data_IF_413615774600
#
_entry.id   IF_413615774600
#
_cell.length_a   1.000
_cell.length_b   1.000
_cell.length_c   1.000
_cell.angle_alpha   90.00
_cell.angle_beta   90.00
_cell.angle_gamma   90.00
#
_symmetry.space_group_name_H-M   'P 1'
#
loop_
_entity.id
_entity.type
_entity.pdbx_description
1 polymer ?
#
# COMPACT_ATOMS: atom_id res chain seq x y z
N UNK A 1 -14.28 -23.83 -13.92
CA UNK A 1 -13.36 -24.17 -14.70
C UNK A 1 -12.83 -22.79 -13.80
N UNK A 2 -11.27 -23.24 -13.41
CA UNK A 2 -10.31 -22.43 -12.87
C UNK A 2 -10.68 -21.14 -13.54
N UNK A 3 -10.28 -19.85 -12.89
CA UNK A 3 -10.12 -18.65 -13.34
C UNK A 3 -8.93 -18.61 -14.13
N UNK A 4 -8.85 -17.70 -15.43
CA UNK A 4 -7.85 -18.12 -15.92
C UNK A 4 -6.44 -16.94 -15.15
N UNK A 5 -6.65 -15.87 -14.34
CA UNK A 5 -6.19 -14.78 -13.61
C UNK A 5 -6.25 -15.15 -12.30
N UNK A 6 -4.94 -15.12 -11.66
CA UNK A 6 -4.35 -15.32 -10.12
C UNK A 6 -3.83 -14.07 -9.97
N UNK A 7 -4.13 -13.26 -9.15
CA UNK A 7 -3.54 -12.32 -8.04
C UNK A 7 -1.81 -13.04 -7.44
N UNK A 8 -1.15 -12.07 -6.93
CA UNK A 8 -0.36 -12.46 -6.45
C UNK A 8 -0.33 -12.10 -5.08
N UNK A 9 0.22 -12.88 -4.11
CA UNK A 9 -0.14 -12.00 -2.79
C UNK A 9 0.64 -11.11 -2.36
N UNK A 10 -0.06 -10.02 -2.13
CA UNK A 10 1.06 -9.16 -1.03
C UNK A 10 1.63 -8.21 -2.48
N UNK A 11 1.28 -7.81 -3.03
CA UNK A 11 2.26 -7.67 -4.61
C UNK A 11 3.47 -8.37 -4.51
N UNK A 12 3.76 -9.84 -4.37
CA UNK A 12 4.78 -10.49 -4.39
C UNK A 12 6.03 -10.34 -2.86
N UNK A 13 5.49 -9.66 -2.30
CA UNK A 13 6.01 -9.89 -0.96
C UNK A 13 5.43 -11.41 -0.03
N UNK A 14 6.22 -11.39 0.96
CA UNK A 14 5.59 -12.69 1.75
C UNK A 14 4.64 -11.96 2.77
N UNK A 15 4.05 -10.97 2.92
CA UNK A 15 2.92 -10.56 3.59
C UNK A 15 3.35 -9.25 3.63
N UNK A 16 1.82 -8.16 4.64
CA UNK A 16 1.82 -7.30 4.29
C UNK A 16 1.71 -6.22 5.40
N UNK A 17 2.14 -5.36 5.60
CA UNK A 17 2.03 -4.57 7.21
C UNK A 17 1.93 -2.80 6.85
N UNK A 18 0.57 -2.66 7.83
CA UNK A 18 -0.10 -1.01 7.38
C UNK A 18 0.48 -0.21 8.83
N UNK A 19 1.48 0.60 8.66
CA UNK A 19 1.28 1.25 10.15
C UNK A 19 0.58 2.43 10.43
N UNK A 20 -0.20 2.64 11.15
CA UNK A 20 -1.52 3.41 10.87
C UNK A 20 -1.33 4.49 12.20
N UNK A 21 -1.84 5.60 12.50
CA UNK A 21 -0.97 6.65 13.60
C UNK A 21 -2.49 7.34 13.72
N UNK A 22 -3.56 7.10 15.21
CA UNK A 22 -4.53 7.86 15.08
C UNK A 22 -4.57 9.24 15.82
N UNK A 23 -5.03 9.84 15.86
CA UNK A 23 -5.69 11.38 16.69
C UNK A 23 -4.94 12.37 16.37
N UNK A 24 -4.36 12.57 15.01
CA UNK A 24 -3.59 13.83 14.43
C UNK A 24 -2.92 14.40 15.71
N UNK A 25 -2.13 13.27 16.05
CA UNK A 25 -1.09 14.42 17.37
C UNK A 25 0.47 15.12 16.55
N UNK A 26 0.44 16.00 17.30
CA UNK A 26 1.42 16.97 16.95
C UNK A 26 3.01 16.65 16.84
N UNK A 27 2.93 15.56 17.81
CA UNK A 27 4.47 14.94 18.02
C UNK A 27 4.64 13.70 16.52
N UNK A 28 3.34 13.46 15.96
CA UNK A 28 3.36 12.84 14.62
C UNK A 28 3.74 13.54 13.87
N UNK A 29 4.00 14.67 13.68
CA UNK A 29 4.57 15.87 12.63
C UNK A 29 5.99 15.93 13.32
N UNK A 30 6.22 16.22 14.68
CA UNK A 30 7.40 16.51 15.13
C UNK A 30 8.14 15.73 15.00
N UNK A 31 8.15 14.45 15.25
CA UNK A 31 8.75 12.84 15.69
C UNK A 31 8.70 11.98 14.93
N UNK A 32 8.00 12.04 14.40
CA UNK A 32 7.73 10.29 13.07
C UNK A 32 8.16 11.03 12.17
N UNK A 33 7.92 11.75 11.61
CA UNK A 33 8.20 12.77 10.27
C UNK A 33 9.81 12.93 10.18
N UNK A 34 10.74 13.07 10.79
CA UNK A 34 11.88 13.11 10.56
C UNK A 34 12.59 11.42 10.65
N UNK A 35 11.83 10.66 11.11
CA UNK A 35 12.05 8.95 10.65
C UNK A 35 11.87 8.27 9.79
N UNK A 36 10.11 9.17 8.97
CA UNK A 36 10.21 8.81 7.62
C UNK A 36 10.63 9.25 6.67
N UNK A 37 11.06 10.55 6.64
CA UNK A 37 12.14 11.26 6.27
C UNK A 37 13.82 10.19 5.12
N UNK A 38 13.94 9.55 6.57
CA UNK A 38 14.87 8.38 6.16
C UNK A 38 14.62 7.24 6.08
N UNK A 39 13.28 7.08 5.73
CA UNK A 39 13.02 5.60 5.27
C UNK A 39 12.05 6.00 3.88
N UNK A 40 12.58 6.18 3.23
CA UNK A 40 11.68 6.58 1.68
C UNK A 40 10.69 5.23 0.75
N UNK A 41 11.31 4.18 1.37
CA UNK A 41 10.55 2.99 0.72
C UNK A 41 9.48 2.60 1.83
N UNK A 42 8.98 3.60 3.36
CA UNK A 42 7.90 3.34 4.11
C UNK A 42 6.72 4.60 3.72
N UNK A 43 5.47 4.00 3.40
CA UNK A 43 4.77 4.76 3.36
C UNK A 43 3.56 3.98 4.68
N UNK A 44 3.20 5.09 5.43
CA UNK A 44 1.94 4.94 6.46
C UNK A 44 0.57 6.07 6.76
N UNK A 45 -0.60 5.55 7.57
CA UNK A 45 -1.40 5.75 7.26
C UNK A 45 -1.70 6.44 8.41
N UNK A 46 -1.99 8.01 8.19
CA UNK A 46 -2.80 8.77 9.63
C UNK A 46 -4.28 8.73 9.74
N UNK A 47 -5.04 8.38 10.74
CA UNK A 47 -6.21 8.68 10.80
C UNK A 47 -6.42 10.16 11.93
N UNK A 48 -6.87 10.76 10.62
CA UNK A 48 -7.06 12.43 11.54
C UNK A 48 -8.17 12.88 12.04
N UNK A 49 -8.67 13.59 13.26
CA UNK A 49 -9.45 13.80 13.91
C UNK A 49 -9.20 15.18 13.73
N UNK A 50 -10.49 15.96 14.64
CA UNK A 50 -10.39 17.52 15.29
C UNK A 50 -10.59 17.26 16.30
N UNK A 51 -10.10 16.20 17.35
CA UNK A 51 -9.96 15.66 18.55
C UNK A 51 -9.21 16.70 19.16
N UNK A 52 -8.76 17.48 20.35
CA UNK A 52 -8.13 18.68 20.65
C UNK A 52 -7.89 19.37 19.38
N UNK A 53 -6.29 19.79 19.12
CA UNK A 53 -5.18 21.29 18.35
C UNK A 53 -4.96 20.72 17.44
N UNK A 54 -4.58 19.40 16.95
CA UNK A 54 -3.15 18.50 16.69
C UNK A 54 -2.98 18.87 14.82
N UNK A 55 -4.19 18.57 14.45
CA UNK A 55 -4.73 18.60 13.17
C UNK A 55 -4.57 19.92 12.78
N UNK A 56 -5.39 20.80 13.65
CA UNK A 56 -5.40 22.51 13.16
C UNK A 56 -3.94 22.61 13.05
N UNK A 57 -3.00 22.86 14.01
CA UNK A 57 -1.72 23.06 14.55
C UNK A 57 -0.68 23.05 13.57
N UNK A 58 -0.78 21.71 12.80
CA UNK A 58 0.31 20.62 11.99
C UNK A 58 -0.61 20.19 10.94
N UNK A 59 -1.41 21.29 10.31
CA UNK A 59 -1.94 20.68 8.69
C UNK A 59 -0.97 20.91 7.67
N UNK A 60 0.29 21.68 7.75
CA UNK A 60 1.20 21.88 6.99
C UNK A 60 1.58 20.92 6.73
N UNK A 61 2.34 20.39 8.31
CA UNK A 61 3.36 18.75 8.41
C UNK A 61 2.78 17.87 7.66
N UNK A 62 1.37 17.58 7.88
CA UNK A 62 0.16 16.52 7.75
C UNK A 62 0.11 16.65 5.50
N UNK A 63 0.16 17.94 5.45
CA UNK A 63 0.05 18.13 3.95
C UNK A 63 1.35 17.46 3.32
N UNK A 64 2.42 17.85 4.00
CA UNK A 64 4.32 17.61 3.93
C UNK A 64 3.94 15.93 3.50
N UNK A 65 3.69 15.69 4.74
CA UNK A 65 3.60 13.97 5.27
C UNK A 65 2.56 13.19 3.19
N UNK A 66 1.42 13.80 3.27
CA UNK A 66 0.82 13.46 2.26
C UNK A 66 1.35 13.63 0.86
N UNK A 67 1.92 14.64 0.41
CA UNK A 67 2.97 14.84 -0.64
C UNK A 67 4.21 13.87 -0.77
N UNK A 68 4.26 13.48 0.43
CA UNK A 68 5.25 12.49 0.63
C UNK A 68 5.16 10.70 0.00
N UNK A 69 3.60 10.90 0.23
CA UNK A 69 3.33 9.52 -0.31
C UNK A 69 2.10 8.59 0.80
N UNK A 70 2.51 9.31 2.46
CA UNK A 70 1.63 8.76 3.41
C UNK A 70 0.28 8.91 3.05
N UNK A 71 -0.44 8.30 3.57
CA UNK A 71 -1.91 8.18 3.68
C UNK A 71 -2.76 9.26 4.74
N UNK A 72 -3.65 9.74 4.35
CA UNK A 72 -4.44 10.75 5.13
C UNK A 72 -6.00 9.85 5.05
N UNK A 73 -6.08 9.38 6.26
CA UNK A 73 -7.41 8.85 6.39
C UNK A 73 -8.38 9.94 7.57
N UNK A 74 -10.09 9.45 7.68
CA UNK A 74 -10.31 9.83 8.59
C UNK A 74 -10.96 9.00 10.20
N UNK A 75 -11.12 9.99 10.91
CA UNK A 75 -10.80 9.09 12.50
C UNK A 75 -12.03 10.18 13.28
N UNK A 76 -13.11 10.34 12.37
CA UNK A 76 -14.46 11.31 13.04
C UNK A 76 -13.88 12.69 13.34
N UNK A 77 -14.49 13.81 13.34
CA UNK A 77 -14.71 14.91 14.11
C UNK A 77 -14.12 15.04 15.35
N UNK A 78 -14.90 14.68 15.90
CA UNK A 78 -15.08 14.71 17.77
C UNK A 78 -14.53 13.19 18.30
N UNK A 79 -14.20 12.70 17.50
CA UNK A 79 -13.14 11.48 18.69
C UNK A 79 -15.05 10.91 19.41
N UNK A 80 -15.81 10.72 18.97
CA UNK A 80 -16.62 10.26 19.54
C UNK A 80 -17.30 9.09 19.94
N UNK A 81 -17.82 8.65 20.70
CA UNK A 81 -18.36 6.97 20.77
C UNK A 81 -19.88 7.31 20.05
N UNK A 82 -19.18 7.03 17.95
CA UNK A 82 -20.73 6.57 16.95
C UNK A 82 -21.58 5.61 17.41
N UNK A 83 -21.10 4.91 18.27
CA UNK A 83 -22.67 3.78 18.45
C UNK A 83 -23.82 4.43 19.27
N UNK A 84 -23.49 5.18 20.15
CA UNK A 84 -24.24 6.20 21.33
C UNK A 84 -25.16 7.14 20.17
N UNK A 85 -24.54 7.80 18.91
CA UNK A 85 -25.44 8.72 17.99
C UNK A 85 -26.66 7.85 17.27
N UNK A 86 -27.67 8.30 17.74
CA UNK A 86 -29.34 8.16 17.27
C UNK A 86 -29.52 8.94 15.90
N UNK A 87 -28.72 10.53 15.98
CA UNK A 87 -29.56 11.65 14.87
C UNK A 87 -28.11 10.78 13.92
N UNK A 88 -29.10 10.83 12.66
CA UNK A 88 -28.33 10.69 11.11
C UNK A 88 -27.35 11.51 11.02
N UNK A 89 -28.14 12.52 11.30
CA UNK A 89 -27.34 14.49 10.73
C UNK A 89 -26.14 14.74 11.94
N UNK A 90 -25.91 13.92 12.65
CA UNK A 90 -24.60 13.89 13.42
C UNK A 90 -23.84 12.92 12.79
N UNK A 91 -24.07 11.44 12.64
CA UNK A 91 -23.43 10.62 11.80
C UNK A 91 -22.80 11.24 10.54
N UNK A 92 -23.18 11.76 9.59
CA UNK A 92 -23.20 12.64 8.51
C UNK A 92 -21.84 13.54 9.06
N UNK A 93 -22.00 14.40 9.59
CA UNK A 93 -20.66 15.40 10.00
C UNK A 93 -20.20 14.57 11.03
N UNK A 94 -19.81 13.76 11.32
CA UNK A 94 -18.76 13.08 12.21
C UNK A 94 -18.15 12.33 11.02
N UNK A 95 -18.42 11.77 10.23
CA UNK A 95 -18.03 11.32 9.09
C UNK A 95 -17.50 11.21 7.59
N UNK A 96 -19.07 12.12 7.26
CA UNK A 96 -18.51 12.13 5.52
C UNK A 96 -18.27 13.86 5.61
N UNK A 97 -18.89 14.75 6.32
CA UNK A 97 -18.44 16.24 6.30
C UNK A 97 -17.12 16.21 6.89
N UNK A 98 -16.64 15.29 7.67
CA UNK A 98 -15.06 15.47 8.23
C UNK A 98 -14.37 15.32 7.33
N UNK A 99 -14.64 13.94 6.78
CA UNK A 99 -13.79 13.77 5.40
C UNK A 99 -13.45 14.58 4.13
N UNK A 100 -14.41 15.47 3.89
CA UNK A 100 -14.30 16.57 2.89
C UNK A 100 -13.50 17.87 3.74
N UNK A 101 -13.71 17.83 4.96
CA UNK A 101 -13.14 18.87 5.75
C UNK A 101 -11.27 18.48 5.72
N UNK A 102 -11.13 17.18 6.29
CA UNK A 102 -9.96 16.78 5.55
C UNK A 102 -9.36 17.25 4.21
N UNK A 103 -10.19 16.76 3.72
CA UNK A 103 -9.54 16.92 2.15
C UNK A 103 -9.35 18.23 1.67
N UNK A 104 -9.71 19.61 2.12
CA UNK A 104 -10.25 20.54 1.58
C UNK A 104 -8.97 21.29 2.82
N UNK A 105 -9.16 20.75 4.29
CA UNK A 105 -7.61 21.55 4.87
C UNK A 105 -6.31 21.04 4.20
N UNK A 106 -6.01 19.93 3.93
CA UNK A 106 -4.83 19.55 3.42
C UNK A 106 -4.21 20.14 2.18
N UNK A 107 -5.34 20.32 0.77
CA UNK A 107 -5.15 21.29 -0.35
C UNK A 107 -5.22 22.86 -0.05
N UNK A 108 -5.57 22.98 0.99
CA UNK A 108 -5.35 24.25 1.49
C UNK A 108 -3.98 24.51 1.97
N UNK A 109 -3.48 23.50 2.56
CA UNK A 109 -1.79 22.99 2.68
C UNK A 109 -1.11 22.78 1.69
N UNK A 110 -1.40 23.04 0.43
CA UNK A 110 -0.75 22.52 -0.32
C UNK A 110 -0.78 20.87 -1.25
N UNK A 111 -1.24 19.85 -0.53
CA UNK A 111 -1.43 18.60 -0.87
C UNK A 111 -2.58 18.55 -1.53
N UNK A 112 -3.15 17.62 -2.71
CA UNK A 112 -4.32 17.20 -2.79
C UNK A 112 -4.53 14.99 -2.43
N UNK A 113 -5.47 14.88 -1.88
CA UNK A 113 -5.63 14.19 -1.66
C UNK A 113 -7.21 13.44 -1.96
N UNK A 114 -7.45 12.55 -1.82
CA UNK A 114 -8.83 11.50 -1.26
C UNK A 114 -8.81 10.96 0.13
N UNK A 115 -9.90 11.14 0.90
CA UNK A 115 -10.12 10.20 2.14
C UNK A 115 -10.42 9.44 1.75
N UNK A 116 -10.20 7.92 1.50
CA UNK A 116 -10.81 6.70 1.38
C UNK A 116 -11.33 5.53 2.46
N UNK A 117 -10.05 5.59 3.62
CA UNK A 117 -10.30 5.08 4.33
C UNK A 117 -10.59 5.77 5.88
N UNK A 118 -11.34 4.47 6.31
CA UNK A 118 -11.67 5.03 7.90
C UNK A 118 -11.06 4.08 9.14
N UNK A 119 -11.10 4.96 10.48
CA UNK A 119 -10.87 3.95 11.57
C UNK A 119 -11.79 4.93 12.44
N UNK A 120 -12.44 3.39 13.18
CA UNK A 120 -13.51 3.68 14.03
C UNK A 120 -12.60 4.04 15.41
N UNK A 121 -13.41 5.12 16.29
CA UNK A 121 -12.81 5.68 17.71
C UNK A 121 -13.16 4.70 18.38
N UNK A 122 -12.55 3.87 19.50
CA UNK A 122 -12.60 2.92 20.63
C UNK A 122 -13.08 1.54 19.77
N UNK A 123 -12.68 1.47 18.92
CA UNK A 123 -12.85 0.15 18.08
C UNK A 123 -14.35 -0.21 18.33
N UNK A 124 -15.48 0.87 17.92
CA UNK A 124 -17.15 0.20 18.59
C UNK A 124 -17.45 0.96 16.64
N UNK A 125 -18.19 -0.10 16.10
CA UNK A 125 -18.96 -0.39 15.07
C UNK A 125 -20.94 -0.83 15.49
N UNK A 126 -21.34 -0.60 14.85
CA UNK A 126 -23.21 -1.15 14.12
C UNK A 126 -23.12 -0.93 12.74
N UNK A 127 -23.63 -1.53 12.76
CA UNK A 127 -24.49 -1.70 11.24
C UNK A 127 -25.14 0.22 10.62
N UNK A 128 -25.36 0.71 11.23
CA UNK A 128 -26.02 2.03 11.28
C UNK A 128 -24.47 2.96 11.09
N UNK A 129 -23.53 2.92 11.89
CA UNK A 129 -22.49 3.48 11.62
C UNK A 129 -21.68 3.06 10.31
N UNK A 130 -21.43 1.86 10.16
CA UNK A 130 -20.94 1.11 9.02
C UNK A 130 -21.91 1.48 7.67
N UNK A 131 -22.98 1.75 7.86
CA UNK A 131 -23.58 2.21 6.07
C UNK A 131 -23.48 3.43 6.01
N UNK A 132 -23.04 4.38 6.94
CA UNK A 132 -22.70 5.50 6.76
C UNK A 132 -21.17 5.82 6.34
N UNK A 133 -20.21 4.95 7.15
CA UNK A 133 -18.67 4.69 6.44
C UNK A 133 -18.91 4.81 5.28
N UNK A 134 -19.54 3.22 4.82
CA UNK A 134 -19.52 3.47 3.31
C UNK A 134 -20.04 4.47 2.26
N UNK A 135 -20.80 5.22 2.75
CA UNK A 135 -21.04 6.24 1.85
C UNK A 135 -20.13 6.80 1.54
N UNK A 136 -18.81 7.07 1.80
CA UNK A 136 -17.60 8.00 1.64
C UNK A 136 -16.04 7.29 1.48
N UNK A 137 -16.26 5.96 2.18
CA UNK A 137 -14.83 5.37 2.10
C UNK A 137 -15.41 3.70 2.18
N UNK A 138 -14.28 3.59 1.39
CA UNK A 138 -14.68 2.13 0.88
C UNK A 138 -14.01 0.86 2.30
N UNK A 139 -13.02 1.19 2.70
CA UNK A 139 -12.54 0.40 4.29
C UNK A 139 -12.12 0.96 5.46
N UNK A 140 -12.73 0.41 6.18
CA UNK A 140 -12.64 0.69 7.65
C UNK A 140 -12.00 -0.08 8.45
N UNK A 141 -10.96 0.58 9.71
CA UNK A 141 -10.23 -0.27 10.54
C UNK A 141 -10.53 -0.50 11.90
N UNK A 142 -10.80 -1.29 12.34
CA UNK A 142 -11.43 -1.34 13.27
C UNK A 142 -10.01 -2.18 14.81
N UNK A 143 -10.34 -2.92 15.43
CA UNK A 143 -9.47 -3.11 16.44
C UNK A 143 -9.46 -5.01 16.35
N UNK A 144 -8.70 -5.64 16.98
CA UNK A 144 -8.66 -7.24 17.49
C UNK A 144 -7.08 -7.61 17.90
N UNK A 145 -7.49 -8.83 18.27
CA UNK A 145 -6.28 -9.73 19.25
C UNK A 145 -5.13 -9.62 18.33
N UNK A 146 -5.47 -9.74 17.02
CA UNK A 146 -4.20 -10.37 16.27
C UNK A 146 -3.40 -9.13 15.13
N UNK A 147 -4.45 -8.57 15.14
CA UNK A 147 -4.49 -7.24 14.02
C UNK A 147 -3.94 -7.98 12.08
N UNK A 148 -4.23 -9.07 11.83
CA UNK A 148 -3.92 -9.78 10.86
C UNK A 148 -5.51 -10.11 10.07
N UNK A 149 -5.08 -10.05 8.72
CA UNK A 149 -6.33 -10.60 8.18
C UNK A 149 -5.31 -11.32 6.76
N UNK A 150 -5.71 -12.17 6.80
CA UNK A 150 -5.44 -13.45 6.12
C UNK A 150 -5.99 -13.74 4.49
N UNK A 151 -5.03 -13.82 3.31
CA UNK A 151 -5.42 -13.67 2.31
C UNK A 151 -6.35 -14.30 1.38
N UNK A 152 -6.26 -15.49 1.82
CA UNK A 152 -7.59 -16.61 1.12
C UNK A 152 -8.98 -15.84 1.98
N UNK A 153 -8.83 -14.95 3.46
CA UNK A 153 -9.95 -15.07 3.86
C UNK A 153 -10.93 -13.53 3.46
N UNK A 154 -11.94 -13.31 2.89
CA UNK A 154 -12.65 -11.86 2.39
C UNK A 154 -13.34 -11.59 3.62
N UNK A 155 -12.78 -10.50 4.36
CA UNK A 155 -13.26 -9.76 5.40
C UNK A 155 -14.06 -9.29 5.38
N UNK A 156 -15.05 -8.82 6.69
CA UNK A 156 -15.75 -7.75 6.50
C UNK A 156 -14.74 -5.96 6.21
N UNK A 157 -15.07 -5.48 5.40
CA UNK A 157 -14.15 -4.45 4.77
C UNK A 157 -14.44 -3.25 5.92
N UNK A 158 -15.36 -3.39 6.25
CA UNK A 158 -15.59 -2.22 7.34
C UNK A 158 -15.94 -2.55 8.80
N UNK A 159 -15.03 -4.12 9.27
CA UNK A 159 -14.03 -3.96 10.18
C UNK A 159 -12.99 -4.67 10.24
N UNK A 160 -12.16 -4.04 9.73
CA UNK A 160 -10.86 -5.04 9.53
C UNK A 160 -10.27 -4.65 10.73
N UNK A 161 -9.19 -5.79 10.70
CA UNK A 161 -8.52 -5.89 12.65
C UNK A 161 -7.49 -5.17 12.38
N UNK A 162 -7.23 -4.61 13.07
CA UNK A 162 -6.15 -3.93 13.31
C UNK A 162 -5.41 -4.10 14.93
N UNK A 163 -3.89 -4.72 15.05
CA UNK A 163 -3.56 -4.83 16.57
C UNK A 163 -2.67 -3.52 17.22
N UNK A 164 -3.51 -3.16 17.85
CA UNK A 164 -2.87 -1.53 19.28
C UNK A 164 -1.86 -1.51 19.53
N UNK A 165 -0.60 -1.12 19.65
CA UNK A 165 0.31 -0.90 20.35
C UNK A 165 0.78 -0.34 21.67
N UNK A 166 0.32 -0.12 23.02
CA UNK A 166 0.75 0.38 24.11
C UNK A 166 2.08 -0.25 24.37
N UNK A 167 2.67 1.09 25.16
CA UNK A 167 3.97 0.98 26.15
C UNK A 167 4.24 -0.12 26.94
N UNK A 168 3.00 0.04 28.09
CA UNK A 168 3.18 -0.92 28.55
C UNK A 168 2.10 -2.38 28.52
N UNK A 169 2.01 -2.73 27.42
CA UNK A 169 1.39 -3.60 26.25
C UNK A 169 1.96 -4.63 25.99
N UNK A 170 3.44 -4.22 25.42
CA UNK A 170 4.42 -4.68 24.54
C UNK A 170 5.74 -4.15 24.91
N UNK A 171 6.61 -5.00 24.77
CA UNK A 171 8.01 -4.73 24.61
C UNK A 171 8.74 -4.71 22.91
N UNK A 172 9.45 -3.85 22.31
CA UNK A 172 9.55 -3.44 20.83
C UNK A 172 9.99 -4.83 20.57
N UNK A 173 10.55 -6.07 21.02
CA UNK A 173 10.71 -7.68 20.87
C UNK A 173 9.28 -8.11 20.17
N UNK A 174 8.48 -8.09 21.22
CA UNK A 174 7.04 -8.73 20.83
C UNK A 174 6.40 -7.57 19.64
N UNK A 175 6.84 -6.47 19.37
CA UNK A 175 6.41 -5.98 18.66
C UNK A 175 7.28 -6.16 17.14
N UNK A 176 8.31 -6.50 17.07
CA UNK A 176 8.88 -6.85 16.33
C UNK A 176 8.90 -8.80 15.55
N UNK A 177 8.17 -9.44 16.61
CA UNK A 177 7.72 -10.63 16.30
C UNK A 177 6.36 -10.72 15.64
N UNK A 178 5.68 -10.28 16.31
CA UNK A 178 4.34 -9.70 15.56
C UNK A 178 4.79 -9.21 14.01
N UNK A 179 5.50 -8.72 13.50
CA UNK A 179 5.75 -8.17 12.21
C UNK A 179 5.93 -9.38 11.48
N UNK A 180 7.03 -10.58 12.01
CA UNK A 180 6.97 -11.75 11.54
C UNK A 180 6.11 -12.75 11.67
N UNK A 181 5.29 -12.95 12.27
CA UNK A 181 3.77 -13.48 12.24
C UNK A 181 2.95 -12.97 11.15
N UNK A 182 3.02 -11.81 10.95
CA UNK A 182 2.64 -11.42 9.12
C UNK A 182 3.26 -12.23 8.11
N UNK A 183 4.35 -12.67 8.30
CA UNK A 183 5.21 -12.65 6.95
C UNK A 183 5.71 -14.47 7.25
N UNK A 184 5.19 -15.11 8.00
CA UNK A 184 5.02 -16.47 8.99
C UNK A 184 6.65 -17.05 8.81
N UNK A 185 7.51 -16.05 9.28
CA UNK A 185 8.79 -16.62 9.12
C UNK A 185 8.79 -17.07 10.82
N UNK A 186 9.42 -18.30 10.36
CA UNK A 186 9.95 -19.24 11.20
C UNK A 186 8.70 -20.40 11.95
N UNK A 187 9.09 -21.12 12.27
CA UNK A 187 8.43 -22.40 13.42
C UNK A 187 7.82 -21.87 14.46
N UNK A 188 6.71 -21.50 14.83
CA UNK A 188 6.10 -20.89 15.65
C UNK A 188 5.78 -22.49 17.19
N UNK A 189 6.96 -22.64 17.67
CA UNK A 189 6.82 -23.71 18.26
C UNK A 189 6.14 -23.01 19.83
N UNK A 190 5.16 -23.28 19.82
CA UNK A 190 4.36 -22.73 20.82
C UNK A 190 3.66 -21.55 21.06
N UNK A 191 3.19 -21.20 19.56
CA UNK A 191 2.17 -20.06 18.69
C UNK A 191 0.95 -20.69 19.67
N UNK A 192 0.21 -20.09 19.87
CA UNK A 192 -1.09 -20.33 20.12
C UNK A 192 -1.67 -20.75 19.13
N UNK A 193 -2.39 -22.15 19.31
CA UNK A 193 -3.23 -23.23 18.40
C UNK A 193 -4.07 -22.29 17.59
N UNK A 194 -4.64 -21.20 17.16
CA UNK A 194 -5.18 -20.73 16.80
C UNK A 194 -4.33 -19.94 15.50
N UNK A 195 -3.29 -19.66 15.60
CA UNK A 195 -2.16 -19.26 14.39
C UNK A 195 -1.81 -20.14 13.75
N UNK A 196 -2.56 -20.62 12.67
CA UNK A 196 -3.06 -21.63 11.53
C UNK A 196 -1.62 -20.91 10.55
N UNK A 197 -0.57 -21.44 10.30
CA UNK A 197 -0.31 -21.13 9.13
C UNK A 197 -1.11 -20.95 7.76
N UNK A 198 -1.24 -19.44 7.74
CA UNK A 198 -2.26 -19.61 6.00
C UNK A 198 -0.61 -19.07 5.05
N UNK A 199 -1.08 -20.41 4.02
CA UNK A 199 -0.77 -20.39 2.89
C UNK A 199 -0.67 -18.66 1.97
N UNK A 200 0.86 -18.28 2.10
CA UNK A 200 0.28 -16.48 1.47
C UNK A 200 0.90 -15.03 1.85
N UNK A 201 0.54 -15.95 3.58
CA UNK A 201 1.53 -14.52 4.36
C UNK A 201 -0.27 -13.68 4.60
N UNK A 202 0.07 -12.85 5.46
CA UNK A 202 -1.25 -11.95 5.75
C UNK A 202 -0.47 -11.01 5.95
N UNK A 203 -1.76 -9.65 5.60
CA UNK A 203 -1.77 -8.57 6.17
C UNK A 203 -1.91 -7.93 7.68
N UNK A 204 -0.97 -7.62 7.94
CA UNK A 204 -0.94 -7.24 9.79
C UNK A 204 -1.23 -5.66 9.83
N UNK A 205 -2.52 -4.98 10.52
CA UNK A 205 -3.07 -3.25 10.65
C UNK A 205 -1.84 -3.52 12.32
N UNK A 206 -1.40 -2.42 12.15
CA UNK A 206 -0.59 -1.82 13.59
C UNK A 206 -1.33 -0.70 13.67
N UNK A 207 -1.79 -0.58 14.83
CA UNK A 207 -2.48 0.61 15.51
C UNK A 207 -1.31 1.58 16.78
N UNK A 208 -0.84 2.44 15.68
CA UNK A 208 -0.49 3.68 16.97
C UNK A 208 -1.11 4.82 17.19
N UNK A 209 -0.45 5.72 18.11
CA UNK A 209 -0.88 6.78 18.23
C UNK A 209 -0.13 8.11 18.46
N UNK A 210 0.39 8.54 19.54
CA UNK A 210 1.53 9.47 19.58
C UNK A 210 2.93 8.63 19.77
N UNK A 211 4.07 9.53 19.06
CA UNK A 211 5.42 9.54 18.77
C UNK A 211 6.30 10.22 19.43
N UNK A 212 6.49 9.63 21.07
CA UNK A 212 7.36 10.35 21.76
C UNK A 212 7.94 9.30 22.57
N UNK A 213 9.19 9.47 22.87
CA UNK A 213 10.15 9.17 24.15
C UNK A 213 9.25 9.32 25.47
N UNK A 214 8.34 10.58 26.26
CA UNK A 214 8.01 10.81 27.23
C UNK A 214 7.14 9.40 27.91
N UNK A 215 7.91 8.83 28.90
CA UNK A 215 7.42 7.29 29.41
C UNK A 215 5.89 7.71 29.61
N UNK A 216 5.89 9.47 30.37
CA UNK A 216 4.28 9.27 30.47
C UNK A 216 3.20 8.45 30.16
N UNK A 217 3.72 9.18 28.60
CA UNK A 217 2.40 8.49 27.57
C UNK A 217 2.00 7.00 27.03
N UNK A 218 1.19 6.38 27.44
CA UNK A 218 1.38 4.70 27.42
C UNK A 218 1.06 4.62 25.93
N UNK A 219 -0.02 5.26 25.29
CA UNK A 219 -0.11 4.96 23.79
C UNK A 219 0.70 5.60 23.10
N UNK A 220 2.05 6.02 23.51
CA UNK A 220 2.97 6.26 22.39
C UNK A 220 3.88 5.65 22.44
N UNK A 221 4.57 5.61 21.05
CA UNK A 221 5.95 4.75 20.82
C UNK A 221 7.30 5.54 20.78
N UNK A 222 8.30 4.57 21.10
CA UNK A 222 9.23 5.70 20.71
C UNK A 222 9.61 5.82 19.47
N UNK A 223 10.44 6.89 19.14
CA UNK A 223 10.94 7.40 17.74
C UNK A 223 11.67 6.15 17.51
N UNK A 224 13.15 5.37 17.96
CA UNK A 224 13.79 4.71 17.76
C UNK A 224 13.22 3.40 18.06
N UNK A 225 12.35 2.85 18.36
CA UNK A 225 11.23 1.54 18.15
C UNK A 225 10.77 1.54 16.83
N UNK A 226 10.17 2.38 16.51
CA UNK A 226 9.41 2.51 15.20
C UNK A 226 9.72 2.39 14.20
N UNK A 227 11.38 2.96 14.46
CA UNK A 227 12.19 3.19 13.51
C UNK A 227 12.76 1.45 13.26
N UNK A 228 13.16 0.47 14.46
CA UNK A 228 13.51 -0.63 14.44
C UNK A 228 12.26 -1.34 13.58
N UNK A 229 10.80 -1.36 14.05
CA UNK A 229 10.12 -1.96 13.04
C UNK A 229 10.09 -1.65 11.58
N UNK A 230 10.35 -0.55 11.10
CA UNK A 230 10.53 -0.32 9.99
C UNK A 230 11.29 -0.61 9.40
N UNK A 231 12.37 -0.92 9.57
CA UNK A 231 13.73 -1.58 9.66
C UNK A 231 13.61 -3.21 9.07
N UNK A 232 12.72 -3.52 10.03
CA UNK A 232 12.41 -5.22 10.57
C UNK A 232 11.82 -5.65 8.98
N UNK A 233 10.60 -4.95 9.09
CA UNK A 233 9.74 -4.81 7.90
C UNK A 233 10.18 -5.22 6.52
N UNK A 234 11.28 -3.95 6.40
CA UNK A 234 11.78 -4.39 5.40
C UNK A 234 12.69 -5.11 4.54
N UNK A 235 14.03 -5.48 5.81
CA UNK A 235 14.50 -6.16 6.05
C UNK A 235 14.06 -8.01 5.85
N UNK A 236 12.43 -8.36 6.38
CA UNK A 236 12.17 -9.29 6.05
C UNK A 236 10.98 -9.29 5.13
N UNK A 237 11.36 -7.88 4.12
CA UNK A 237 10.64 -8.08 2.59
C UNK A 237 9.22 -8.27 2.91
N UNK A 238 8.54 -7.24 4.07
CA UNK A 238 7.44 -7.51 4.24
C UNK A 238 6.76 -6.19 3.26
N UNK A 239 5.77 -5.77 2.34
CA UNK A 239 4.92 -4.83 2.04
C UNK A 239 4.59 -3.63 3.09
N UNK A 240 5.18 -2.64 3.23
CA UNK A 240 5.37 -1.94 4.33
C UNK A 240 4.64 -0.36 3.37
N UNK A 241 2.99 -0.57 3.30
CA UNK A 241 2.36 0.28 2.85
C UNK A 241 1.00 0.97 3.44
N UNK A 242 0.62 2.08 2.62
CA UNK A 242 -1.05 2.40 3.73
C UNK A 242 -1.72 2.07 3.31
N UNK A 243 -2.69 2.24 4.43
CA UNK A 243 -3.96 0.94 4.76
C UNK A 243 -4.77 0.95 3.71
N UNK A 244 -5.27 2.07 2.93
CA UNK A 244 -6.05 2.16 1.80
C UNK A 244 -5.49 1.53 0.32
N UNK A 245 -4.06 1.29 0.55
CA UNK A 245 -3.17 0.77 -0.53
C UNK A 245 -3.27 -0.46 -0.75
N UNK A 246 -2.74 -1.21 0.27
CA UNK A 246 -2.92 -2.30 1.07
C UNK A 246 -4.32 -3.38 0.70
N UNK A 247 -5.30 -2.43 1.31
CA UNK A 247 -6.52 -2.35 1.56
C UNK A 247 -7.41 -2.88 -0.12
N UNK A 248 -7.31 -1.95 -0.76
CA UNK A 248 -7.31 -1.82 -2.14
C UNK A 248 -6.73 -2.96 -2.69
N UNK A 249 -5.63 -3.34 -2.41
CA UNK A 249 -4.77 -4.43 -3.49
C UNK A 249 -5.90 -6.02 -3.32
N UNK A 250 -6.03 -5.83 -1.42
CA UNK A 250 -6.57 -6.73 -1.39
C UNK A 250 -8.10 -7.35 -1.65
N UNK A 251 -8.77 -6.46 -1.59
CA UNK A 251 -10.39 -6.61 -1.87
C UNK A 251 -10.44 -6.45 -3.61
N UNK A 252 -9.46 -6.10 -4.24
CA UNK A 252 -9.42 -6.23 -5.67
C UNK A 252 -8.94 -7.78 -6.29
N UNK A 253 -8.37 -8.36 -5.54
CA UNK A 253 -8.10 -9.71 -5.65
C UNK A 253 -9.40 -11.04 -5.59
N UNK A 254 -9.75 -10.49 -4.41
CA UNK A 254 -11.18 -11.08 -4.32
C UNK A 254 -11.92 -11.71 -5.53
N UNK A 255 -11.99 -10.07 -6.38
CA UNK A 255 -12.85 -9.86 -7.29
C UNK A 255 -12.21 -10.10 -8.69
N UNK A 256 -10.94 -9.91 -8.78
CA UNK A 256 -9.97 -10.96 -10.44
C UNK A 256 -9.94 -12.08 -9.54
N UNK A 257 -9.60 -12.49 -9.04
CA UNK A 257 -9.74 -13.93 -8.87
C UNK A 257 -10.68 -14.57 -8.62
N UNK A 258 -11.84 -14.52 -8.82
CA UNK A 258 -13.74 -14.61 -8.58
C UNK A 258 -14.00 -14.67 -10.53
N UNK A 259 -13.40 -13.97 -11.17
CA UNK A 259 -13.58 -13.26 -12.62
C UNK A 259 -13.50 -14.45 -13.65
N UNK A 260 -14.73 -14.42 -14.09
CA UNK A 260 -14.75 -15.83 -15.32
C UNK A 260 -14.10 -15.37 -16.74
N UNK A 261 -13.84 -15.95 -17.66
CA UNK A 261 -13.32 -16.19 -18.84
C UNK A 261 -14.67 -15.76 -19.68
N UNK A 262 -15.12 -15.12 -21.11
CA UNK A 262 -15.34 -15.69 -22.02
C UNK A 262 -14.82 -15.45 -23.32
N UNK A 263 -15.02 -16.62 -23.94
CA UNK A 263 -13.78 -17.05 -24.66
C UNK A 263 -14.72 -16.28 -26.07
N UNK A 264 -13.51 -15.52 -27.28
CA UNK A 264 -13.30 -14.83 -28.15
C UNK A 264 -12.92 -15.81 -29.17
N UNK A 265 -12.80 -15.34 -30.57
CA UNK A 265 -12.28 -16.17 -31.94
C UNK A 265 -11.03 -16.31 -31.57
N UNK A 266 -9.88 -15.54 -31.49
CA UNK A 266 -8.70 -15.46 -30.90
C UNK A 266 -8.11 -15.40 -29.42
N UNK A 267 -9.19 -15.98 -28.83
CA UNK A 267 -8.40 -16.15 -26.93
C UNK A 267 -9.93 -15.76 -26.02
N UNK A 268 -9.18 -15.04 -25.52
CA UNK A 268 -11.01 -14.72 -24.18
C UNK A 268 -10.85 -13.57 -23.58
N UNK A 269 -11.76 -12.86 -22.85
CA UNK A 269 -11.82 -11.51 -22.45
C UNK A 269 -12.00 -11.94 -20.63
N UNK A 270 -12.51 -10.97 -19.92
CA UNK A 270 -11.85 -11.30 -18.50
C UNK A 270 -12.96 -9.90 -18.08
N UNK A 271 -13.81 -9.96 -17.39
CA UNK A 271 -14.28 -8.63 -16.75
C UNK A 271 -15.20 -8.88 -15.67
N UNK A 272 -14.76 -7.90 -14.80
CA UNK A 272 -15.18 -7.41 -13.01
C UNK A 272 -15.69 -5.92 -12.97
N UNK A 273 -16.69 -5.86 -12.00
CA UNK A 273 -16.64 -5.07 -11.45
C UNK A 273 -15.75 -4.10 -9.96
N UNK A 274 -16.01 -2.59 -9.77
CA UNK A 274 -15.42 -2.02 -8.57
C UNK A 274 -16.76 -1.92 -7.44
N UNK A 275 -16.20 -3.05 -6.41
CA UNK A 275 -17.28 -2.76 -5.38
C UNK A 275 -17.67 -1.20 -4.41
N UNK A 276 -17.01 -0.70 -4.84
CA UNK A 276 -17.44 0.88 -4.20
C UNK A 276 -16.52 2.02 -5.38
N UNK A 277 -17.16 3.02 -5.13
CA UNK A 277 -16.75 4.25 -6.16
C UNK A 277 -15.27 5.41 -5.20
N UNK A 278 -15.51 4.73 -4.00
CA UNK A 278 -14.59 5.25 -2.78
C UNK A 278 -13.21 4.37 -3.28
N UNK A 279 -13.47 3.61 -3.78
CA UNK A 279 -12.09 2.74 -4.07
C UNK A 279 -10.62 4.04 -4.81
N UNK A 280 -9.35 3.62 -4.63
CA UNK A 280 -8.60 4.44 -5.39
C UNK A 280 -8.76 4.41 -6.96
N UNK A 281 -8.61 5.47 -7.71
CA UNK A 281 -8.33 5.81 -8.97
C UNK A 281 -7.54 5.06 -9.76
N UNK A 282 -6.48 3.87 -8.83
CA UNK A 282 -5.67 2.90 -9.75
C UNK A 282 -5.39 2.33 -8.78
N UNK A 283 -5.27 1.21 -8.85
CA UNK A 283 -5.07 -0.16 -8.13
C UNK A 283 -4.40 -1.07 -9.09
N UNK A 284 -3.11 -0.96 -9.35
CA UNK A 284 -2.19 -1.82 -9.59
C UNK A 284 -2.36 -3.14 -8.92
N UNK A 285 -2.57 -4.04 -9.78
CA UNK A 285 -2.26 -5.89 -9.54
C UNK A 285 -1.07 -6.33 -9.88
N UNK A 286 -0.55 -6.92 -9.51
CA UNK A 286 0.45 -8.22 -9.86
C UNK A 286 -0.10 -9.20 -9.57
N UNK A 287 0.15 -9.92 -11.52
CA UNK A 287 -1.43 -11.36 -11.36
C UNK A 287 0.00 -12.32 -12.27
N UNK A 288 -0.70 -13.40 -12.01
CA UNK A 288 -0.27 -14.73 -12.83
C UNK A 288 -1.32 -14.95 -13.92
N UNK A 289 -1.29 -14.69 -15.44
CA UNK A 289 -2.74 -15.46 -16.50
C UNK A 289 -1.56 -16.47 -16.85
N UNK A 290 -2.73 -17.73 -17.16
CA UNK A 290 -3.03 -19.00 -17.92
C UNK A 290 -3.07 -18.67 -19.04
N UNK A 291 -2.41 -18.45 -19.80
CA UNK A 291 -2.32 -18.54 -21.57
C UNK A 291 -2.09 -19.64 -22.20
N UNK A 292 -2.30 -20.82 -21.65
CA UNK A 292 -2.09 -22.31 -21.82
C UNK A 292 -2.86 -22.14 -23.41
N UNK A 293 -4.28 -21.68 -22.99
CA UNK A 293 -5.67 -22.15 -24.38
C UNK A 293 -5.31 -21.33 -25.87
N UNK A 294 -4.43 -20.05 -25.32
CA UNK A 294 -4.13 -18.75 -26.04
C UNK A 294 -2.44 -19.38 -27.09
N UNK A 295 -1.67 -19.66 -26.56
CA UNK A 295 0.00 -20.42 -26.31
C UNK A 295 0.74 -19.56 -26.02
N UNK A 296 1.89 -19.60 -25.61
CA UNK A 296 2.93 -19.26 -24.92
C UNK A 296 3.14 -17.86 -25.54
N UNK A 297 3.44 -17.23 -26.72
CA UNK A 297 3.00 -15.86 -27.53
C UNK A 297 1.54 -15.46 -27.30
N UNK A 298 1.18 -15.32 -26.22
CA UNK A 298 -0.64 -14.61 -26.01
C UNK A 298 0.08 -13.27 -25.64
N UNK A 299 -0.81 -12.41 -26.17
CA UNK A 299 -0.73 -11.05 -26.29
C UNK A 299 -1.77 -10.66 -25.31
N UNK A 300 -1.52 -9.86 -23.59
CA UNK A 300 -1.67 -9.38 -23.04
C UNK A 300 -2.16 -8.41 -23.20
N UNK A 301 -3.88 -7.49 -23.37
CA UNK A 301 -4.25 -6.23 -23.49
C UNK A 301 -4.99 -5.81 -22.58
N UNK A 302 -4.50 -4.55 -22.20
CA UNK A 302 -6.10 -3.90 -21.18
C UNK A 302 -6.07 -2.55 -21.61
N UNK A 303 -6.92 -1.69 -21.58
CA UNK A 303 -7.51 -0.33 -21.95
C UNK A 303 -7.04 0.13 -23.71
N UNK A 304 -7.02 -1.29 -23.99
CA UNK A 304 -6.73 -0.81 -25.59
C UNK A 304 -4.69 -0.90 -26.35
N UNK A 305 -4.05 -1.26 -24.56
CA UNK A 305 -2.86 -1.43 -24.95
C UNK A 305 -2.01 -2.78 -24.41
N UNK A 306 -1.07 -2.76 -25.06
CA UNK A 306 -0.10 -4.21 -24.46
C UNK A 306 0.30 -4.16 -23.42
N UNK A 307 0.38 -5.36 -22.23
CA UNK A 307 1.03 -5.21 -21.39
C UNK A 307 1.62 -6.29 -21.50
N UNK A 308 2.98 -5.92 -20.66
CA UNK A 308 4.49 -6.07 -20.67
C UNK A 308 4.36 -7.18 -19.69
N UNK A 309 4.66 -8.79 -20.10
CA UNK A 309 5.38 -9.81 -19.00
C UNK A 309 6.34 -9.11 -18.27
N UNK A 310 6.33 -9.40 -17.16
CA UNK A 310 7.33 -9.25 -16.21
C UNK A 310 8.08 -10.20 -16.35
N UNK A 311 9.85 -10.03 -15.95
CA UNK A 311 10.62 -10.53 -15.98
C UNK A 311 10.51 -12.09 -15.04
N UNK A 312 9.59 -12.16 -13.99
CA UNK A 312 9.18 -13.63 -13.23
C UNK A 312 7.85 -14.04 -14.01
N UNK A 313 7.56 -13.55 -15.10
CA UNK A 313 6.93 -14.80 -16.07
C UNK A 313 5.27 -13.53 -15.29
N UNK A 314 5.04 -12.57 -14.62
CA UNK A 314 3.76 -12.09 -14.17
C UNK A 314 3.35 -10.87 -14.70
N UNK A 315 2.10 -10.29 -14.79
CA UNK A 315 1.88 -9.10 -15.50
C UNK A 315 1.29 -8.11 -14.15
N UNK A 316 1.26 -6.63 -14.41
CA UNK A 316 1.01 -5.61 -13.55
C UNK A 316 -0.16 -5.55 -14.41
N UNK A 317 -1.45 -5.40 -14.27
CA UNK A 317 -2.64 -4.70 -14.59
C UNK A 317 -2.90 -3.97 -13.89
N UNK A 318 -4.22 -2.81 -14.55
CA UNK A 318 -4.82 -2.33 -13.75
C UNK A 318 -6.43 -2.38 -13.53
N UNK A 319 -6.53 -2.44 -11.97
CA UNK A 319 -8.17 -3.04 -11.80
C UNK A 319 -9.17 -2.17 -12.38
N UNK A 320 -8.53 -0.92 -12.28
CA UNK A 320 -10.11 0.10 -12.71
C UNK A 320 -10.65 0.26 -13.99
N UNK A 321 -9.65 -0.76 -15.05
CA UNK A 321 -9.59 -0.80 -15.90
C UNK A 321 -11.07 -1.66 -16.54
N UNK A 322 -11.40 -2.78 -15.15
CA UNK A 322 -12.71 -3.65 -15.31
C UNK A 322 -12.26 -4.52 -15.95
N UNK A 323 -11.49 -5.12 -17.44
CA UNK A 323 -11.88 -6.12 -17.78
C UNK A 323 -9.81 -6.39 -18.79
N UNK A 324 -9.47 -7.27 -19.06
CA UNK A 324 -8.45 -7.87 -19.81
C UNK A 324 -8.85 -8.35 -20.85
N UNK A 325 -7.91 -8.76 -22.35
CA UNK A 325 -8.29 -9.26 -23.20
C UNK A 325 -6.69 -9.86 -23.42
N UNK A 326 -6.84 -11.67 -23.28
CA UNK A 326 -5.83 -12.13 -23.75
C UNK A 326 -6.02 -12.85 -25.48
N UNK A 327 -5.05 -12.99 -25.85
CA UNK A 327 -5.70 -12.95 -27.77
C UNK A 327 -4.22 -13.63 -28.04
N UNK A 328 -4.34 -14.56 -29.25
CA UNK A 328 -3.33 -14.68 -30.05
C UNK A 328 -2.42 -13.60 -30.80
N UNK A 329 -1.11 -13.44 -31.22
CA UNK A 329 -0.44 -12.34 -32.09
C UNK A 329 -0.62 -12.30 -33.57
N UNK A 330 -1.16 -11.33 -33.76
CA UNK A 330 -1.20 -11.14 -35.38
C UNK A 330 0.27 -11.12 -35.88
N UNK A 331 0.51 -11.27 -37.30
CA UNK A 331 1.94 -11.51 -37.71
C UNK A 331 2.71 -10.04 -37.81
N UNK A 332 3.57 -10.87 -36.77
CA UNK A 332 4.66 -9.41 -36.90
C UNK A 332 4.39 -8.43 -35.32
N UNK A 333 3.68 -8.89 -34.51
CA UNK A 333 3.41 -8.52 -33.11
C UNK A 333 4.51 -9.73 -32.36
N UNK A 334 5.45 -8.73 -31.34
CA UNK A 334 5.48 -9.44 -30.46
C UNK A 334 5.25 -8.76 -29.16
N UNK A 335 4.94 -9.97 -28.16
CA UNK A 335 4.65 -10.03 -26.68
C UNK A 335 5.84 -9.04 -25.96
N UNK A 336 6.93 -8.89 -26.41
CA UNK A 336 7.73 -8.47 -25.98
C UNK A 336 8.08 -6.82 -25.93
N UNK A 337 6.83 -6.23 -27.02
CA UNK A 337 6.93 -4.81 -27.70
C UNK A 337 6.32 -4.03 -26.92
N UNK A 338 5.27 -4.42 -26.03
CA UNK A 338 4.55 -4.01 -24.89
C UNK A 338 5.28 -2.31 -24.08
N UNK A 339 4.43 -1.45 -23.75
CA UNK A 339 4.16 -0.67 -23.05
C UNK A 339 4.44 -1.30 -21.52
N UNK A 340 5.25 -0.89 -20.59
CA UNK A 340 4.58 -1.15 -18.80
C UNK A 340 3.65 -0.23 -18.66
N UNK A 341 2.38 -0.73 -18.29
CA UNK A 341 1.43 0.20 -17.39
C UNK A 341 2.13 1.23 -16.28
N UNK A 342 1.69 2.35 -16.11
CA UNK A 342 2.53 3.16 -14.83
C UNK A 342 1.64 2.14 -13.47
N UNK A 343 3.06 1.85 -12.58
CA UNK A 343 2.41 0.57 -11.80
C UNK A 343 3.30 -0.39 -11.60
N UNK A 344 3.83 -0.74 -12.80
CA UNK A 344 5.07 -1.63 -12.63
C UNK A 344 5.99 -1.36 -11.97
N UNK A 345 6.07 -0.05 -11.92
CA UNK A 345 7.71 0.15 -11.48
C UNK A 345 7.33 -0.04 -9.74
N UNK A 346 7.90 -0.54 -9.21
CA UNK A 346 8.56 -0.23 -7.27
C UNK A 346 8.71 0.89 -7.64
N UNK A 347 8.24 2.31 -7.44
CA UNK A 347 8.43 3.66 -7.23
C UNK A 347 8.27 4.02 -8.39
N UNK A 348 7.09 5.51 -8.64
CA UNK A 348 7.38 6.30 -9.97
C UNK A 348 8.64 6.94 -10.00
N UNK A 349 10.34 6.81 -10.67
CA UNK A 349 10.81 7.55 -11.41
C UNK A 349 10.63 8.24 -10.73
N UNK A 350 10.75 9.41 -9.79
CA UNK A 350 10.51 10.23 -9.47
C UNK A 350 10.71 11.29 -10.56
N UNK A 351 10.85 11.91 -10.99
CA UNK A 351 10.74 13.13 -12.57
C UNK A 351 11.90 13.92 -11.63
N UNK A 352 13.33 13.13 -12.36
CA UNK A 352 14.37 13.81 -11.90
C UNK A 352 14.57 14.90 -12.79
N UNK A 353 14.65 16.40 -12.44
CA UNK A 353 15.21 17.13 -12.86
C UNK A 353 15.97 16.89 -14.56
N UNK A 354 15.89 17.88 -15.55
CA UNK A 354 16.26 17.06 -16.81
C UNK A 354 18.09 17.55 -16.65
N UNK A 355 18.69 18.23 -15.45
CA UNK A 355 19.79 18.52 -15.19
C UNK A 355 20.49 17.25 -14.09
N UNK A 356 19.46 15.97 -14.04
CA UNK A 356 20.16 15.10 -13.29
C UNK A 356 21.28 13.93 -13.83
N UNK A 357 22.31 14.01 -13.54
CA UNK A 357 23.81 12.95 -13.53
C UNK A 357 23.20 11.85 -13.07
N UNK A 358 23.60 10.97 -14.11
CA UNK A 358 23.56 9.36 -14.13
C UNK A 358 24.87 8.37 -14.65
N UNK A 359 25.48 7.79 -13.01
CA UNK A 359 26.86 7.52 -13.43
C UNK A 359 26.48 6.10 -12.67
N UNK A 360 27.44 4.74 -14.37
CA UNK A 360 27.45 3.63 -14.18
C UNK A 360 28.75 3.05 -13.46
N UNK A 361 28.13 2.27 -12.34
CA UNK A 361 29.40 1.25 -11.61
C UNK A 361 29.17 0.11 -11.74
N UNK A 362 30.11 -0.89 -12.13
CA UNK A 362 30.55 -2.09 -11.66
C UNK A 362 30.05 -2.84 -10.30
N UNK A 363 30.09 -4.06 -9.84
CA UNK A 363 29.08 -4.08 -8.42
C UNK A 363 30.67 -4.46 -7.68
N UNK A 364 31.94 -4.07 -8.28
CA UNK A 364 33.26 -3.93 -7.58
C UNK A 364 33.20 -2.19 -6.87
N UNK A 365 32.08 -1.22 -7.43
CA UNK A 365 31.95 -0.22 -7.66
C UNK A 365 32.87 0.87 -8.25
N UNK A 366 33.49 0.22 -9.08
CA UNK A 366 34.30 0.70 -10.05
C UNK A 366 33.65 1.85 -10.83
N UNK A 367 33.79 3.21 -11.35
CA UNK A 367 33.35 4.28 -11.86
C UNK A 367 33.36 4.26 -13.56
N UNK A 368 32.21 3.19 -14.17
CA UNK A 368 32.02 3.06 -16.18
C UNK A 368 31.72 4.47 -16.74
N UNK A 369 31.54 5.60 -15.91
CA UNK A 369 31.42 6.76 -16.50
C UNK A 369 29.47 7.03 -16.69
N UNK A 370 29.39 8.24 -17.36
CA UNK A 370 27.91 8.74 -17.19
C UNK A 370 26.98 7.99 -18.27
N UNK A 371 25.60 7.71 -18.09
CA UNK A 371 24.95 7.48 -18.46
C UNK A 371 23.54 8.25 -19.05
N UNK A 372 22.45 7.17 -19.68
CA UNK A 372 21.20 8.90 -20.01
C UNK A 372 20.11 7.74 -19.16
N UNK A 373 19.42 8.40 -17.93
CA UNK A 373 18.73 7.35 -17.00
C UNK A 373 19.39 6.09 -16.60
N UNK A 374 18.36 5.22 -16.21
CA UNK A 374 18.74 3.90 -15.73
C UNK A 374 18.58 2.61 -16.72
N UNK A 375 19.46 3.19 -18.09
CA UNK A 375 19.85 2.15 -18.79
C UNK A 375 21.33 2.25 -18.97
N UNK A 376 21.16 0.43 -19.52
CA UNK A 376 23.14 0.05 -19.31
C UNK A 376 23.25 0.48 -21.20
N UNK A 377 24.14 0.81 -21.51
CA UNK A 377 24.54 1.19 -22.79
C UNK A 377 24.74 -0.01 -23.25
N UNK A 378 24.86 -0.27 -24.81
CA UNK A 378 25.32 -1.32 -25.59
C UNK A 378 26.72 -1.79 -25.20
N UNK A 379 27.49 -0.59 -25.37
CA UNK A 379 28.97 -1.27 -25.06
C UNK A 379 29.30 -1.78 -24.12
N UNK A 380 28.53 -2.25 -23.20
CA UNK A 380 29.03 -3.12 -21.59
C UNK A 380 28.81 -3.88 -22.18
N UNK A 381 28.94 -5.26 -21.16
CA UNK A 381 28.76 -6.70 -21.61
C UNK A 381 27.38 -7.06 -20.85
N UNK A 382 26.97 -7.71 -21.01
CA UNK A 382 25.30 -8.73 -20.21
C UNK A 382 26.24 -8.96 -19.05
N UNK A 383 25.39 -8.38 -18.34
CA UNK A 383 25.53 -8.25 -16.52
C UNK A 383 24.55 -7.36 -15.84
N UNK A 384 25.15 -7.56 -14.37
CA UNK A 384 24.82 -6.46 -13.39
C UNK A 384 25.40 -5.46 -13.16
N UNK A 385 24.70 -4.03 -12.81
CA UNK A 385 25.15 -2.98 -12.94
C UNK A 385 24.62 -1.89 -11.78
N UNK A 386 25.48 -1.07 -11.19
CA UNK A 386 24.72 0.02 -9.99
C UNK A 386 24.65 1.35 -11.25
N UNK A 387 23.55 2.08 -11.24
CA UNK A 387 23.18 2.95 -11.87
C UNK A 387 23.05 3.94 -10.59
N UNK A 388 24.12 5.20 -10.29
CA UNK A 388 23.40 6.46 -9.09
C UNK A 388 23.02 7.65 -10.03
N UNK A 389 21.82 8.10 -9.37
CA UNK A 389 21.37 9.32 -10.02
C UNK A 389 21.36 10.60 -9.24
N UNK A 390 21.86 11.26 -9.82
CA UNK A 390 22.03 12.51 -8.84
C UNK A 390 21.66 13.86 -8.97
N UNK A 391 20.81 14.88 -8.45
CA UNK A 391 20.27 15.61 -8.62
C UNK A 391 20.11 16.77 -7.81
N UNK A 392 20.24 18.65 -7.93
CA UNK A 392 20.86 19.01 -7.29
C UNK A 392 19.85 19.34 -6.02
N UNK A 393 20.37 18.97 -4.74
CA UNK A 393 19.15 19.00 -3.54
C UNK A 393 18.34 18.47 -3.06
N UNK A 394 18.62 17.13 -3.83
CA UNK A 394 17.99 15.62 -3.58
C UNK A 394 18.90 15.07 -2.91
N UNK A 395 18.61 13.86 -2.32
CA UNK A 395 19.42 12.55 -1.65
C UNK A 395 19.70 11.27 -3.32
N UNK A 396 20.74 11.17 -3.53
CA UNK A 396 20.91 10.69 -4.38
C UNK A 396 20.92 9.18 -4.62
N UNK A 397 19.82 8.58 -5.91
CA UNK A 397 19.24 7.00 -5.73
C UNK A 397 20.41 6.71 -6.36
N UNK A 398 20.28 4.99 -5.76
CA UNK A 398 21.39 4.10 -6.54
C UNK A 398 19.89 2.59 -6.88
N UNK A 399 20.11 2.63 -8.22
CA UNK A 399 19.68 1.45 -8.63
C UNK A 399 20.61 0.46 -9.22
N UNK A 400 20.67 -0.84 -9.09
CA UNK A 400 20.86 -1.76 -9.28
C UNK A 400 19.72 -2.13 -10.73
N UNK A 401 20.62 -2.26 -12.10
CA UNK A 401 20.49 -2.53 -13.21
C UNK A 401 20.86 -3.57 -14.19
N UNK A 402 20.27 -4.77 -14.74
CA UNK A 402 20.73 -5.62 -15.33
C UNK A 402 20.78 -5.42 -17.07
N UNK A 403 21.59 -5.73 -17.80
CA UNK A 403 21.88 -5.65 -19.34
C UNK A 403 21.61 -6.71 -19.88
#
# INVERSE_FOLDING_TARGET
MATPIKTIPWNGHIGAVSFTFDDALENQVQNLKPVLDKQPDVHVTFFLTSMGDGFRKSADGFAALANAGHEMGNHTKSHGHLTSISDNSELEKEIIQFAEKIEKTIADNGANIRVISFATPFCEDNDNVKSFIAKHHFINRDCGWHGRNEWDVEPDWLSLKAKIWTRSGASVDEMLSSLDTAAFIGNFEGANPWDVQVKGGSWLVVLNHGVTDDKGDDYAIDPADIEKQFKHAIENKLWVAPFGTVGAYYRAHFIVDAAKETATDDGFTVEWEIPSEHMPASIPLRVNIDTQSVGENAIVEQGGKTIKRESDGSYVIEFTEKSLKVRKPKPGENPDSATSLPGSATRPLANFPSNTKYTLFDLNGNDLGNVNGFEVPAKFSKGTYIIRAEANGQAPLIKKVHR
#
